data_IF_170050596195
#
_entry.id   IF_170050596195
#
_cell.length_a   1.000
_cell.length_b   1.000
_cell.length_c   1.000
_cell.angle_alpha   90.00
_cell.angle_beta   90.00
_cell.angle_gamma   90.00
#
_symmetry.space_group_name_H-M   'P 1'
#
loop_
_entity.id
_entity.type
_entity.pdbx_description
1 polymer ?
#
# COMPACT_ATOMS: atom_id res chain seq x y z
N UNK A 1 -9.04 -6.85 -6.14
CA UNK A 1 -10.01 -6.73 -8.05
C UNK A 1 -10.41 -7.70 -8.52
N UNK A 2 -11.17 -8.10 -9.03
CA UNK A 2 -12.14 -9.43 -9.90
C UNK A 2 -10.97 -10.19 -10.16
N UNK A 3 -11.53 -11.81 -10.38
CA UNK A 3 -10.46 -13.11 -10.43
C UNK A 3 -9.92 -12.95 -11.74
N UNK A 4 -10.54 -12.33 -12.99
CA UNK A 4 -9.95 -12.13 -14.60
C UNK A 4 -8.85 -11.23 -14.49
N UNK A 5 -8.66 -10.24 -13.02
CA UNK A 5 -7.79 -9.72 -13.18
C UNK A 5 -6.22 -10.32 -13.00
N UNK A 6 -6.38 -11.34 -11.77
CA UNK A 6 -5.43 -12.33 -11.51
C UNK A 6 -4.69 -13.53 -12.36
N UNK A 7 -6.03 -14.04 -12.78
CA UNK A 7 -6.10 -14.79 -14.65
C UNK A 7 -5.38 -14.28 -15.05
N UNK A 8 -5.49 -13.13 -16.09
CA UNK A 8 -4.62 -12.34 -17.19
C UNK A 8 -3.15 -11.97 -16.15
N UNK A 9 -2.97 -11.41 -15.26
CA UNK A 9 -1.62 -11.66 -14.61
C UNK A 9 -0.80 -13.04 -14.64
N UNK A 10 -1.41 -14.00 -13.95
CA UNK A 10 -1.03 -15.61 -14.50
C UNK A 10 -0.50 -15.71 -15.83
N UNK A 11 -1.30 -15.67 -16.35
CA UNK A 11 -1.31 -16.14 -18.00
C UNK A 11 -0.25 -15.51 -18.61
N UNK A 12 -0.16 -13.72 -18.37
CA UNK A 12 1.37 -12.85 -18.85
C UNK A 12 1.96 -13.26 -18.17
N UNK A 13 2.46 -13.83 -16.96
CA UNK A 13 3.42 -13.71 -15.87
C UNK A 13 3.97 -12.04 -15.75
N UNK A 14 2.60 -11.30 -14.69
CA UNK A 14 2.89 -9.95 -14.73
C UNK A 14 3.05 -10.15 -12.90
N UNK A 15 3.56 -9.70 -12.17
CA UNK A 15 3.80 -9.49 -11.03
C UNK A 15 2.72 -8.98 -10.23
N UNK A 16 1.60 -9.41 -8.84
CA UNK A 16 0.91 -8.59 -8.14
C UNK A 16 1.33 -8.46 -6.91
N UNK A 17 1.41 -6.82 -6.40
CA UNK A 17 1.48 -6.73 -5.25
C UNK A 17 0.39 -6.01 -4.88
N UNK A 18 0.29 -6.70 -3.83
CA UNK A 18 -1.27 -6.74 -3.18
C UNK A 18 -1.67 -6.03 -1.96
N UNK A 19 -2.19 -4.66 -2.04
CA UNK A 19 -2.27 -3.59 -1.00
C UNK A 19 -3.68 -4.64 -0.11
N UNK A 20 -3.51 -4.80 1.43
CA UNK A 20 -4.84 -4.43 1.97
C UNK A 20 -5.50 -3.62 1.85
N UNK A 21 -6.75 -3.20 1.72
CA UNK A 21 -7.82 -2.01 1.33
C UNK A 21 -7.86 -0.94 2.48
N UNK A 22 -6.78 -0.62 2.79
CA UNK A 22 -6.55 0.46 3.84
C UNK A 22 -5.33 1.75 3.08
N UNK A 23 -5.98 2.40 3.03
CA UNK A 23 -5.17 3.95 2.31
C UNK A 23 -5.20 5.33 2.81
N UNK A 24 -4.05 5.82 3.12
CA UNK A 24 -3.90 7.53 3.52
C UNK A 24 -4.90 7.58 4.37
N UNK A 25 -5.33 6.98 5.35
CA UNK A 25 -6.30 7.27 7.24
C UNK A 25 -5.96 6.66 8.14
N UNK A 26 -6.11 6.55 9.04
CA UNK A 26 -5.66 6.35 10.24
C UNK A 26 -7.07 5.59 10.58
N UNK A 27 -6.85 3.86 11.17
CA UNK A 27 -8.21 3.28 10.95
C UNK A 27 -8.63 3.18 12.85
N UNK A 28 -9.61 2.94 13.23
CA UNK A 28 -9.80 2.70 14.55
C UNK A 28 -9.70 1.07 14.28
N UNK A 29 -9.45 0.73 15.87
CA UNK A 29 -9.19 -0.67 16.10
C UNK A 29 -10.18 -1.78 17.12
N UNK A 30 -11.40 -1.08 17.18
CA UNK A 30 -12.47 -1.44 17.79
C UNK A 30 -13.25 -2.10 17.21
N UNK A 31 -13.83 -3.14 18.11
CA UNK A 31 -15.27 -3.49 17.28
C UNK A 31 -16.50 -2.15 16.92
N UNK A 32 -16.72 -2.51 16.06
CA UNK A 32 -17.43 -3.68 15.10
C UNK A 32 -16.65 -3.61 13.95
N UNK A 33 -15.70 -2.54 13.61
CA UNK A 33 -14.56 -2.34 12.18
C UNK A 33 -13.99 -3.36 12.32
N UNK A 34 -13.02 -3.82 13.56
CA UNK A 34 -11.83 -4.76 13.94
C UNK A 34 -12.71 -5.83 13.10
N UNK A 35 -13.79 -6.54 13.41
CA UNK A 35 -14.17 -7.84 13.44
C UNK A 35 -14.14 -7.80 12.09
N UNK A 36 -15.06 -6.85 10.90
CA UNK A 36 -15.41 -6.69 9.45
C UNK A 36 -14.39 -6.63 8.82
N UNK A 37 -13.00 -5.99 9.35
CA UNK A 37 -11.94 -5.70 8.83
C UNK A 37 -11.10 -7.42 8.56
N UNK A 38 -11.08 -8.28 9.56
CA UNK A 38 -10.46 -9.24 9.67
C UNK A 38 -11.15 -10.15 9.10
N UNK A 39 -12.28 -10.37 8.74
CA UNK A 39 -13.16 -11.22 8.07
C UNK A 39 -13.25 -10.45 6.51
N UNK A 40 -13.07 -10.01 6.31
CA UNK A 40 -12.61 -9.03 4.85
C UNK A 40 -11.41 -9.24 4.60
N UNK A 41 -10.35 -9.46 5.28
CA UNK A 41 -8.48 -10.30 4.89
C UNK A 41 -8.85 -11.60 4.47
N UNK A 42 -9.41 -12.27 5.55
CA UNK A 42 -9.61 -13.17 5.80
C UNK A 42 -10.07 -14.34 4.31
N UNK A 43 -11.31 -13.61 3.67
CA UNK A 43 -11.92 -14.04 2.85
C UNK A 43 -10.77 -13.47 1.38
N UNK A 44 -10.51 -12.60 1.02
CA UNK A 44 -9.61 -12.23 0.47
C UNK A 44 -8.24 -12.79 0.22
N UNK A 45 -7.81 -13.09 1.39
CA UNK A 45 -6.37 -13.86 1.27
C UNK A 45 -6.60 -15.34 0.49
N UNK A 46 -7.68 -16.14 1.20
CA UNK A 46 -8.59 -17.20 0.35
C UNK A 46 -8.60 -17.22 -0.59
N UNK A 47 -9.57 -16.64 -1.18
CA UNK A 47 -9.46 -16.49 -2.84
C UNK A 47 -8.18 -16.07 -3.60
N UNK A 48 -7.45 -15.34 -3.12
CA UNK A 48 -6.13 -14.94 -3.65
C UNK A 48 -5.31 -15.22 -4.05
N UNK A 49 -5.14 -16.05 -2.80
CA UNK A 49 -3.55 -16.82 -2.50
C UNK A 49 -3.50 -18.18 -3.61
N UNK A 50 -4.01 -18.93 -4.60
CA UNK A 50 -4.27 -19.91 -5.57
C UNK A 50 -3.39 -19.10 -6.31
N UNK A 51 -3.49 -17.88 -6.90
CA UNK A 51 -2.68 -16.86 -8.24
C UNK A 51 -1.38 -16.67 -7.86
N UNK A 52 -0.64 -17.39 -8.66
CA UNK A 52 0.58 -17.71 -8.67
C UNK A 52 1.28 -16.57 -9.21
N UNK A 53 0.79 -15.30 -10.19
CA UNK A 53 1.06 -13.88 -10.24
C UNK A 53 1.02 -12.98 -9.11
N UNK A 54 0.60 -13.14 -8.04
CA UNK A 54 0.40 -12.47 -6.84
C UNK A 54 1.68 -13.14 -5.71
N UNK A 55 2.68 -11.88 -5.68
CA UNK A 55 4.28 -12.17 -5.48
C UNK A 55 4.47 -11.83 -3.99
N UNK A 56 3.72 -10.36 -3.42
CA UNK A 56 3.50 -9.90 -1.96
C UNK A 56 2.61 -9.01 -1.91
N UNK A 57 2.20 -9.05 -0.15
CA UNK A 57 1.07 -9.24 0.48
C UNK A 57 1.30 -7.52 1.02
N UNK A 58 0.85 -6.69 0.87
CA UNK A 58 1.15 -5.47 1.63
C UNK A 58 0.11 -4.73 2.31
N UNK A 59 0.36 -3.89 3.89
CA UNK A 59 -0.64 -3.60 4.86
C UNK A 59 -1.49 -2.80 4.18
N UNK A 60 -0.61 -1.44 3.80
CA UNK A 60 -1.50 -0.71 3.47
C UNK A 60 -0.51 0.30 2.60
N UNK A 61 -1.38 1.67 1.71
CA UNK A 61 -0.57 2.70 1.47
C UNK A 61 -1.24 3.69 1.96
N UNK A 62 0.62 4.48 2.37
CA UNK A 62 1.18 5.66 3.12
C UNK A 62 0.31 5.90 4.38
N UNK A 63 -0.49 4.68 5.24
CA UNK A 63 -0.37 5.06 6.94
C UNK A 63 0.70 4.93 7.71
N UNK A 64 1.76 4.11 7.55
CA UNK A 64 3.03 4.15 8.49
C UNK A 64 3.21 5.46 7.87
N UNK A 65 3.40 5.98 7.07
CA UNK A 65 3.84 7.52 6.56
C UNK A 65 3.52 8.55 7.20
N UNK A 66 2.08 8.66 7.16
CA UNK A 66 0.78 9.69 7.42
C UNK A 66 0.96 9.64 8.72
N UNK A 67 1.54 8.34 9.57
CA UNK A 67 1.72 8.48 11.26
C UNK A 67 2.76 9.44 11.47
N UNK A 68 4.12 8.73 11.15
CA UNK A 68 5.36 9.52 10.84
C UNK A 68 4.87 11.10 10.52
N UNK A 69 4.68 11.78 9.35
CA UNK A 69 4.81 12.53 8.97
C UNK A 69 3.75 13.53 8.67
N UNK A 70 2.56 13.34 8.59
CA UNK A 70 1.42 13.74 8.32
C UNK A 70 1.07 14.71 9.97
N UNK A 71 1.77 14.37 10.77
CA UNK A 71 0.91 14.78 12.24
C UNK A 71 -0.49 14.46 12.67
N UNK A 72 0.03 12.79 12.33
CA UNK A 72 -1.51 12.18 12.85
C UNK A 72 -1.00 11.83 14.79
N UNK A 73 0.13 11.80 14.76
CA UNK A 73 0.63 11.67 16.30
C UNK A 73 -0.10 12.41 17.14
N UNK A 74 -0.07 13.83 17.21
CA UNK A 74 -0.53 14.89 17.51
C UNK A 74 -2.25 14.72 17.10
N UNK A 75 -3.06 14.92 16.50
CA UNK A 75 -4.32 14.59 15.87
C UNK A 75 -4.80 13.60 16.65
N UNK A 76 -4.19 12.50 16.55
CA UNK A 76 -4.80 11.37 17.46
C UNK A 76 -4.86 10.92 18.91
N UNK A 77 -4.03 11.65 19.01
CA UNK A 77 -3.87 11.77 21.09
C UNK A 77 -3.43 10.53 21.36
N UNK A 78 -2.81 9.77 20.89
CA UNK A 78 -2.72 8.49 21.20
C UNK A 78 -4.05 7.22 21.12
N UNK A 79 -4.95 7.25 20.11
CA UNK A 79 -6.08 6.53 19.53
C UNK A 79 -5.64 6.19 18.82
N UNK A 80 -6.33 4.67 18.24
CA UNK A 80 -5.54 3.90 17.30
C UNK A 80 -5.51 4.53 15.80
N UNK A 81 -4.63 3.82 14.95
CA UNK A 81 -4.33 4.41 13.83
C UNK A 81 -4.57 2.94 12.73
N UNK A 82 -4.64 2.00 13.28
CA UNK A 82 -4.37 0.49 12.35
C UNK A 82 -2.96 -0.03 12.61
N UNK A 83 -1.82 0.27 13.49
CA UNK A 83 -0.83 -0.24 14.02
C UNK A 83 -1.00 -1.86 13.91
N UNK A 84 -2.24 -1.73 14.71
CA UNK A 84 -2.61 -3.44 14.90
C UNK A 84 -2.85 -4.58 14.04
N UNK A 85 -3.61 -3.40 13.30
CA UNK A 85 -3.62 -4.28 12.09
C UNK A 85 -2.43 -4.40 10.76
N UNK A 86 -1.54 -3.62 10.72
CA UNK A 86 -0.47 -3.90 10.06
C UNK A 86 0.61 -4.27 10.55
N UNK A 87 0.56 -4.95 12.00
CA UNK A 87 1.97 -5.36 12.64
C UNK A 87 1.36 -6.92 13.45
N UNK A 88 0.21 -6.95 13.55
CA UNK A 88 -0.33 -8.24 14.41
C UNK A 88 -1.26 -8.69 13.39
N UNK A 89 -2.55 -8.38 12.81
CA UNK A 89 -3.50 -8.77 12.93
C UNK A 89 -3.68 -9.92 11.30
N UNK A 90 -2.71 -8.66 10.40
CA UNK A 90 -3.00 -9.49 8.66
C UNK A 90 -1.74 -10.42 8.64
N UNK A 91 -0.42 -9.69 9.61
CA UNK A 91 0.69 -11.38 9.53
C UNK A 91 0.47 -12.19 10.41
N UNK A 92 -0.60 -12.24 11.33
CA UNK A 92 -1.18 -13.73 11.67
C UNK A 92 -2.07 -14.47 10.97
N UNK A 93 -3.02 -13.61 10.13
CA UNK A 93 -4.19 -14.35 9.11
C UNK A 93 -3.20 -14.89 7.93
N UNK A 94 -2.56 -13.92 7.36
CA UNK A 94 -1.14 -14.76 6.38
C UNK A 94 -0.29 -15.60 6.55
N UNK A 95 0.30 -16.00 8.35
CA UNK A 95 1.07 -17.52 8.12
C UNK A 95 0.23 -18.51 8.13
N UNK A 96 -1.01 -18.07 8.92
CA UNK A 96 -2.60 -18.71 8.66
C UNK A 96 -2.83 -19.56 7.25
N UNK A 97 -2.95 -18.86 6.71
CA UNK A 97 -3.53 -19.28 5.30
C UNK A 97 -3.11 -18.80 4.13
N UNK A 98 -1.52 -17.87 3.97
CA UNK A 98 -0.81 -17.77 2.77
C UNK A 98 0.58 -18.02 3.15
N UNK A 99 1.03 -19.31 4.06
CA UNK A 99 2.35 -18.41 4.73
C UNK A 99 3.23 -18.43 3.58
N UNK A 100 3.18 -18.64 2.36
CA UNK A 100 4.51 -18.66 0.98
C UNK A 100 4.81 -17.81 0.14
N UNK A 101 4.32 -16.70 0.59
CA UNK A 101 4.09 -15.27 -0.04
C UNK A 101 4.97 -14.36 0.79
N UNK A 102 5.84 -13.26 1.01
CA UNK A 102 6.17 -12.29 2.05
C UNK A 102 4.83 -11.33 2.32
N UNK A 103 5.06 -10.69 3.36
CA UNK A 103 4.33 -9.60 3.81
C UNK A 103 5.02 -8.72 4.03
N UNK A 104 4.43 -7.28 3.68
CA UNK A 104 5.35 -5.78 3.71
C UNK A 104 3.93 -5.15 5.18
N UNK A 105 4.88 -4.25 5.68
CA UNK A 105 3.63 -3.32 6.67
C UNK A 105 2.91 -2.91 6.08
N UNK A 106 3.63 -2.16 4.80
CA UNK A 106 3.12 -0.82 4.02
C UNK A 106 3.71 -0.48 3.26
N UNK A 107 3.26 0.53 2.45
CA UNK A 107 4.28 1.03 0.90
C UNK A 107 3.99 2.58 1.38
N UNK A 108 4.99 3.74 1.55
CA UNK A 108 6.54 3.36 1.65
C UNK A 108 6.31 2.91 3.48
N UNK A 109 7.18 1.37 3.86
CA UNK A 109 7.79 1.24 5.08
C UNK A 109 9.14 0.93 4.98
N UNK A 110 9.42 1.24 6.29
CA UNK A 110 11.15 0.34 6.60
C UNK A 110 10.75 -0.69 7.70
N UNK A 111 11.17 -2.07 7.28
CA UNK A 111 10.94 -3.20 7.66
C UNK A 111 11.06 -3.24 9.20
N UNK A 112 11.08 -2.28 10.14
CA UNK A 112 11.02 -1.55 11.73
C UNK A 112 10.68 -1.01 11.81
N UNK A 113 9.47 -0.60 12.81
CA UNK A 113 8.67 0.45 12.93
C UNK A 113 9.37 1.74 13.60
N UNK A 114 10.57 1.32 14.05
CA UNK A 114 11.51 2.24 14.69
C UNK A 114 12.26 3.23 13.66
N UNK A 115 12.22 2.72 12.43
CA UNK A 115 13.00 3.36 10.96
C UNK A 115 11.98 4.14 10.53
N UNK A 116 11.68 5.84 10.36
CA UNK A 116 10.92 6.43 9.44
C UNK A 116 10.49 6.14 8.11
N UNK A 117 9.01 5.43 8.17
CA UNK A 117 8.28 4.65 7.04
C UNK A 117 9.19 4.65 5.85
N UNK A 118 8.79 6.26 5.28
CA UNK A 118 9.54 6.81 3.97
C UNK A 118 11.22 6.83 3.96
N UNK A 119 12.01 5.73 4.38
CA UNK A 119 13.58 6.27 4.69
C UNK A 119 14.18 5.49 3.30
N UNK A 120 14.92 6.20 2.30
CA UNK A 120 15.52 5.80 0.99
C UNK A 120 16.56 4.63 1.22
N UNK A 121 17.04 4.42 2.89
CA UNK A 121 17.74 2.79 3.02
C UNK A 121 17.17 1.94 2.97
N UNK A 122 15.95 1.61 3.03
CA UNK A 122 15.42 0.86 3.69
C UNK A 122 13.88 0.63 2.79
N UNK A 123 13.57 -0.55 2.34
CA UNK A 123 12.73 -1.02 1.66
C UNK A 123 11.59 -0.24 0.65
N UNK A 124 10.43 -0.18 0.16
CA UNK A 124 9.85 0.87 -0.33
C UNK A 124 10.04 2.05 -0.40
N UNK A 125 9.75 3.04 -1.47
CA UNK A 125 9.46 4.86 -1.16
C UNK A 125 8.96 5.18 -1.95
N UNK A 126 8.40 6.17 -1.36
CA UNK A 126 7.51 7.25 -2.09
C UNK A 126 8.18 8.68 -2.35
N UNK A 127 8.17 9.23 -3.59
CA UNK A 127 9.10 10.32 -4.13
C UNK A 127 7.59 11.20 -4.60
N UNK A 128 7.03 11.59 -3.94
CA UNK A 128 6.26 12.83 -4.27
C UNK A 128 6.54 14.55 -4.28
N UNK A 129 7.90 14.87 -3.30
CA UNK A 129 8.55 15.96 -3.40
C UNK A 129 8.77 16.61 -4.78
N UNK A 130 9.53 15.56 -5.82
CA UNK A 130 9.54 15.48 -7.25
C UNK A 130 7.87 15.38 -7.99
N UNK A 131 7.30 16.49 -8.58
CA UNK A 131 5.82 16.84 -8.51
C UNK A 131 5.64 18.03 -7.67
N UNK A 132 5.38 17.91 -6.41
CA UNK A 132 4.68 19.14 -5.34
C UNK A 132 5.45 20.15 -4.93
N UNK A 133 6.90 19.74 -5.06
CA UNK A 133 7.35 20.91 -5.13
C UNK A 133 8.74 20.64 -5.94
N UNK A 134 9.08 19.94 -6.56
CA UNK A 134 10.69 20.24 -7.60
C UNK A 134 10.02 19.51 -8.32
N UNK A 135 11.08 19.96 -9.80
CA UNK A 135 11.16 19.64 -11.09
C UNK A 135 11.54 17.92 -11.35
N UNK A 136 11.27 17.70 -12.40
CA UNK A 136 11.31 16.13 -12.72
C UNK A 136 12.88 16.15 -12.87
N UNK A 137 13.87 17.07 -12.75
CA UNK A 137 15.46 16.70 -12.98
C UNK A 137 15.65 16.15 -11.86
N UNK A 138 15.36 16.55 -10.49
CA UNK A 138 15.46 16.26 -9.28
C UNK A 138 15.56 14.39 -8.77
N UNK A 139 14.90 13.53 -9.46
CA UNK A 139 14.79 12.77 -10.12
C UNK A 139 16.22 11.65 -10.22
N UNK A 140 17.28 13.12 -10.33
CA UNK A 140 18.21 11.83 -10.50
C UNK A 140 19.09 12.10 -9.23
N UNK A 141 18.58 12.78 -8.20
CA UNK A 141 19.28 12.95 -6.59
C UNK A 141 18.80 11.73 -6.09
N UNK A 142 17.88 11.15 -5.93
CA UNK A 142 17.27 9.43 -5.34
C UNK A 142 17.79 8.28 -5.93
N UNK A 143 18.52 7.62 -4.76
CA UNK A 143 19.01 6.14 -5.21
C UNK A 143 18.32 5.59 -3.85
N UNK A 144 17.01 5.29 -3.84
CA UNK A 144 16.54 4.27 -2.86
C UNK A 144 16.89 2.76 -3.23
N UNK A 145 16.53 1.83 -1.98
CA UNK A 145 16.69 0.52 -2.76
C UNK A 145 15.51 0.02 -3.92
N UNK A 146 14.23 1.13 -3.45
CA UNK A 146 12.82 0.54 -4.43
C UNK A 146 12.17 1.64 -4.32
N UNK A 147 11.58 1.96 -5.59
CA UNK A 147 10.35 3.11 -5.41
C UNK A 147 9.13 2.67 -5.70
N UNK A 148 8.73 2.74 -5.07
CA UNK A 148 7.01 2.61 -5.08
C UNK A 148 5.90 3.13 -5.86
N UNK A 149 6.43 4.11 -5.69
CA UNK A 149 5.48 5.30 -6.12
C UNK A 149 6.55 6.62 -6.33
N UNK A 150 5.95 7.36 -7.48
CA UNK A 150 6.81 8.24 -8.02
C UNK A 150 5.27 8.96 -9.06
N UNK A 151 5.43 10.21 -9.49
CA UNK A 151 5.21 10.71 -10.95
C UNK A 151 4.65 11.96 -11.07
N UNK A 152 4.33 12.35 -12.26
CA UNK A 152 3.93 13.86 -12.75
C UNK A 152 2.13 13.83 -13.41
N UNK A 153 1.82 14.60 -13.15
CA UNK A 153 0.64 14.47 -13.56
C UNK A 153 0.81 14.80 -15.34
N UNK A 154 -0.08 14.17 -16.19
CA UNK A 154 0.29 14.52 -18.09
C UNK A 154 -1.67 14.45 -17.81
N UNK A 155 -1.77 15.60 -18.96
CA UNK A 155 -3.24 15.86 -19.34
C UNK A 155 -3.98 14.57 -20.03
N UNK A 156 -5.37 14.26 -20.09
CA UNK A 156 -5.24 12.84 -20.97
C UNK A 156 -5.21 12.78 -22.52
N UNK A 157 -5.47 11.73 -22.69
CA UNK A 157 -5.67 12.08 -24.18
C UNK A 157 -6.61 13.07 -25.43
N UNK A 158 -7.06 13.83 -26.41
CA UNK A 158 -8.07 14.70 -26.90
C UNK A 158 -9.29 13.90 -26.56
N UNK A 159 -9.41 12.85 -26.88
CA UNK A 159 -10.76 11.88 -27.08
C UNK A 159 -10.94 11.49 -26.13
N UNK A 160 -10.68 11.88 -24.93
CA UNK A 160 -11.24 11.89 -23.24
C UNK A 160 -11.75 13.24 -22.99
N UNK A 161 -11.27 14.26 -23.60
CA UNK A 161 -11.55 15.77 -22.98
C UNK A 161 -12.35 16.16 -23.91
N UNK A 162 -12.66 15.91 -25.22
CA UNK A 162 -13.62 16.29 -26.53
C UNK A 162 -15.44 15.52 -25.85
N UNK A 163 -15.34 14.75 -24.64
CA UNK A 163 -16.60 13.66 -24.44
C UNK A 163 -17.54 14.78 -23.36
N UNK A 164 -17.81 16.19 -23.92
CA UNK A 164 -18.46 17.21 -23.94
C UNK A 164 -20.01 17.08 -25.02
N UNK A 165 -20.89 16.11 -24.36
CA UNK A 165 -21.69 16.58 -24.91
C UNK A 165 -22.57 17.62 -24.78
N UNK A 166 -23.41 18.19 -26.08
CA UNK A 166 -23.57 19.53 -25.76
C UNK A 166 -24.98 19.44 -25.23
#
# INVERSE_FOLDING_TARGET
EQDDFYDACDDLGILVWQDMLLACAAYPEQEPIRSEIEAEVRDNVVRLSPHPSLAVWNGCNENLWGFDSWGWIQRLEGRDWGAGYYYDMFPAILAELDPSRPYWYGSPSSAHPAIHANNTNFGPVHVWDVWNQEDYTHYTQYSPRFVAEFGFQGPANLGHVGNRRP
#
